data_IF_400913045204
#
_entry.id   IF_400913045204
#
_cell.length_a   1.000
_cell.length_b   1.000
_cell.length_c   1.000
_cell.angle_alpha   90.00
_cell.angle_beta   90.00
_cell.angle_gamma   90.00
#
_symmetry.space_group_name_H-M   'P 1'
#
loop_
_entity.id
_entity.type
_entity.pdbx_description
1 polymer ?
#
# COMPACT_ATOMS: atom_id res chain seq x y z
N UNK A 1 -32.91 -22.49 -22.35
CA UNK A 1 -32.98 -21.11 -22.76
C UNK A 1 -32.65 -20.49 -21.45
N UNK A 2 -31.02 -20.00 -21.87
CA UNK A 2 -30.69 -18.70 -20.98
C UNK A 2 -31.44 -18.07 -20.35
N UNK A 3 -30.70 -17.36 -19.25
CA UNK A 3 -30.25 -16.59 -18.94
C UNK A 3 -29.22 -16.00 -17.41
N UNK A 4 -27.99 -16.20 -17.83
CA UNK A 4 -27.11 -15.37 -16.17
C UNK A 4 -28.02 -14.66 -15.24
N UNK A 5 -27.34 -14.85 -14.26
CA UNK A 5 -27.44 -13.55 -13.06
C UNK A 5 -25.99 -13.31 -12.61
N UNK A 6 -24.98 -12.46 -13.17
CA UNK A 6 -23.88 -12.47 -12.78
C UNK A 6 -23.72 -11.66 -11.59
N UNK A 7 -23.07 -12.42 -10.93
CA UNK A 7 -22.56 -11.96 -9.24
C UNK A 7 -21.34 -10.65 -10.11
N UNK A 8 -22.02 -9.48 -10.07
CA UNK A 8 -20.97 -8.38 -10.16
C UNK A 8 -20.31 -8.28 -8.44
N UNK A 9 -19.39 -9.04 -8.46
CA UNK A 9 -18.17 -8.54 -7.16
C UNK A 9 -17.66 -6.80 -7.17
N UNK A 10 -18.52 -6.16 -6.88
CA UNK A 10 -17.87 -4.65 -6.73
C UNK A 10 -16.41 -5.01 -6.25
N UNK A 11 -16.07 -4.40 -7.04
CA UNK A 11 -14.23 -4.35 -6.88
C UNK A 11 -14.44 -2.95 -5.91
N UNK A 12 -14.47 -3.01 -4.21
CA UNK A 12 -13.63 -2.20 -3.97
C UNK A 12 -12.60 -2.18 -4.06
N UNK A 13 -11.58 -1.83 -4.70
CA UNK A 13 -10.27 -1.55 -4.78
C UNK A 13 -9.69 -1.16 -3.68
N UNK A 14 -9.09 -2.22 -2.69
CA UNK A 14 -8.32 -1.98 -1.13
C UNK A 14 -6.91 -0.87 -2.06
N UNK A 15 -6.41 0.29 -1.40
CA UNK A 15 -5.92 0.50 -1.39
C UNK A 15 -4.32 0.01 -1.57
N UNK A 16 -4.35 -1.02 -2.69
CA UNK A 16 -3.06 -1.72 -3.09
C UNK A 16 -2.13 -0.86 -3.41
N UNK A 17 -0.86 -0.52 -2.83
CA UNK A 17 0.26 -0.44 -3.53
C UNK A 17 0.52 -1.13 -4.23
N UNK A 18 1.94 -1.73 -6.00
CA UNK A 18 2.11 -2.76 -5.82
C UNK A 18 3.72 -2.84 -5.20
N UNK A 19 3.72 -3.97 -4.67
CA UNK A 19 4.66 -5.30 -4.53
C UNK A 19 5.58 -4.95 -5.66
N UNK A 20 6.76 -4.73 -5.54
CA UNK A 20 7.70 -5.08 -6.27
C UNK A 20 9.15 -5.85 -5.68
N UNK A 21 9.31 -6.86 -6.70
CA UNK A 21 10.63 -7.69 -6.86
C UNK A 21 11.76 -7.02 -7.16
N UNK A 22 13.04 -7.25 -6.82
CA UNK A 22 14.03 -7.22 -6.88
C UNK A 22 15.03 -9.02 -6.97
N UNK A 23 16.07 -8.63 -7.63
CA UNK A 23 16.90 -9.18 -8.10
C UNK A 23 18.19 -9.28 -7.65
N UNK A 24 19.64 -10.15 -8.41
CA UNK A 24 20.65 -10.15 -8.44
C UNK A 24 21.06 -9.39 -6.66
N UNK A 25 20.49 -9.90 -5.86
CA UNK A 25 20.94 -9.40 -4.10
C UNK A 25 20.58 -7.68 -4.08
N UNK A 26 19.58 -7.13 -4.69
CA UNK A 26 19.66 -5.53 -4.49
C UNK A 26 19.95 -4.76 -3.16
N UNK A 27 19.17 -5.99 -2.02
CA UNK A 27 19.56 -5.07 -1.10
C UNK A 27 20.94 -6.08 -0.29
N UNK A 28 21.80 -6.15 -0.86
CA UNK A 28 23.07 -7.24 -0.44
C UNK A 28 22.96 -8.62 -0.54
N UNK A 29 23.91 -9.02 -0.22
CA UNK A 29 24.16 -11.02 -0.20
C UNK A 29 23.71 -10.94 1.00
N UNK A 30 22.98 -12.37 1.17
CA UNK A 30 22.89 -12.52 2.59
C UNK A 30 23.84 -13.53 2.94
N UNK A 31 23.46 -14.70 4.30
CA UNK A 31 24.65 -15.61 4.77
C UNK A 31 24.05 -16.81 5.16
N UNK A 32 24.74 -17.79 5.08
CA UNK A 32 24.12 -19.13 5.85
C UNK A 32 23.24 -19.66 4.32
N UNK A 33 22.45 -20.60 4.69
CA UNK A 33 21.53 -21.11 3.78
C UNK A 33 20.51 -20.76 2.75
N UNK A 34 20.35 -21.13 1.75
CA UNK A 34 19.49 -20.77 0.57
C UNK A 34 17.74 -21.62 0.67
N UNK A 35 17.11 -21.38 1.17
CA UNK A 35 16.06 -22.28 1.40
C UNK A 35 14.96 -22.53 0.36
N UNK A 36 14.86 -21.29 -0.50
CA UNK A 36 13.79 -21.51 -1.43
C UNK A 36 14.41 -21.10 -3.12
N UNK A 37 13.54 -21.53 -4.20
CA UNK A 37 14.07 -21.71 -5.29
C UNK A 37 13.27 -21.90 -5.96
N UNK A 38 12.99 -21.25 -7.05
CA UNK A 38 12.07 -21.34 -8.39
C UNK A 38 10.81 -21.18 -7.85
N UNK A 39 10.57 -19.95 -7.28
CA UNK A 39 9.02 -19.81 -6.91
C UNK A 39 8.14 -19.50 -7.85
N UNK A 40 6.94 -20.28 -7.82
CA UNK A 40 6.24 -19.00 -8.86
C UNK A 40 4.63 -19.23 -8.67
N UNK A 41 4.56 -18.09 -7.45
CA UNK A 41 3.40 -18.25 -6.72
C UNK A 41 2.14 -17.53 -8.36
N UNK A 42 1.29 -18.07 -7.78
CA UNK A 42 -0.45 -17.19 -8.59
C UNK A 42 -0.77 -15.93 -7.88
N UNK A 43 -0.36 -15.06 -6.97
CA UNK A 43 -0.95 -14.48 -6.33
C UNK A 43 -2.10 -14.33 -5.63
N UNK A 44 -2.34 -15.41 -4.62
CA UNK A 44 -3.39 -15.80 -4.34
C UNK A 44 -3.36 -16.64 -3.14
N UNK A 45 -1.69 -17.14 -2.87
CA UNK A 45 -0.97 -18.04 -1.57
C UNK A 45 -0.93 -16.66 -0.36
N UNK A 46 -1.03 -17.58 0.77
CA UNK A 46 -1.31 -16.86 1.87
C UNK A 46 0.27 -16.67 2.34
N UNK A 47 0.73 -17.91 2.03
CA UNK A 47 2.53 -18.10 2.77
C UNK A 47 3.33 -18.33 1.66
N UNK A 48 4.38 -18.00 1.41
CA UNK A 48 5.56 -18.28 0.88
C UNK A 48 5.74 -20.11 0.39
N UNK A 49 5.33 -20.71 1.22
CA UNK A 49 5.54 -22.10 1.13
C UNK A 49 4.27 -22.67 0.50
N UNK A 50 3.33 -22.22 0.03
CA UNK A 50 1.96 -22.59 -0.53
C UNK A 50 2.21 -22.23 -2.22
N UNK A 51 3.30 -21.67 -2.56
CA UNK A 51 3.69 -21.42 -3.56
C UNK A 51 4.41 -22.70 -4.53
N UNK A 52 3.94 -22.83 -5.62
CA UNK A 52 4.76 -24.29 -6.31
C UNK A 52 6.46 -23.63 -6.19
N UNK A 53 7.20 -24.30 -5.96
CA UNK A 53 8.69 -24.18 -5.33
C UNK A 53 9.72 -25.62 -5.77
N UNK A 54 10.65 -25.66 -5.95
CA UNK A 54 11.51 -26.70 -5.12
C UNK A 54 11.74 -27.20 -4.37
N UNK A 55 12.23 -28.36 -3.85
CA UNK A 55 11.95 -28.72 -2.59
C UNK A 55 12.74 -27.89 -1.40
N UNK A 56 12.91 -28.18 -0.23
CA UNK A 56 13.68 -26.71 0.28
C UNK A 56 15.11 -26.98 0.42
N UNK A 57 15.58 -26.26 0.11
CA UNK A 57 17.85 -26.57 0.11
C UNK A 57 17.43 -26.43 -1.33
N UNK A 58 16.48 -27.08 -2.04
CA UNK A 58 17.19 -27.69 -3.32
C UNK A 58 17.50 -26.85 -4.62
N UNK A 59 18.72 -25.88 -4.77
CA UNK A 59 18.65 -24.53 -5.37
C UNK A 59 19.94 -24.89 -6.17
N UNK A 60 20.11 -24.03 -7.32
CA UNK A 60 21.66 -23.80 -7.93
C UNK A 60 22.29 -22.60 -7.30
N UNK A 61 21.44 -21.78 -6.88
CA UNK A 61 21.68 -20.62 -6.60
C UNK A 61 22.69 -20.46 -5.55
N UNK A 62 23.44 -19.05 -5.64
CA UNK A 62 24.60 -18.25 -5.06
C UNK A 62 23.65 -17.19 -4.22
N UNK A 63 24.91 -16.48 -3.32
CA UNK A 63 23.46 -15.08 -2.46
C UNK A 63 24.13 -13.74 -3.08
N UNK A 64 24.51 -13.94 -4.68
CA UNK A 64 24.43 -13.29 -5.33
C UNK A 64 22.69 -12.65 -5.92
N UNK A 65 22.68 -14.52 -6.03
CA UNK A 65 20.46 -14.41 -6.32
C UNK A 65 20.03 -14.24 -5.54
N UNK A 66 19.99 -13.49 -4.43
CA UNK A 66 19.22 -13.17 -3.13
C UNK A 66 17.92 -12.98 -3.90
N UNK A 67 16.98 -12.92 -3.57
CA UNK A 67 15.62 -12.31 -3.87
C UNK A 67 15.44 -10.82 -2.80
N UNK A 68 15.04 -9.48 -3.23
CA UNK A 68 14.61 -8.71 -2.51
C UNK A 68 13.10 -8.62 -2.76
N UNK A 69 12.55 -7.90 -2.12
CA UNK A 69 11.05 -6.97 -1.93
C UNK A 69 11.02 -5.62 -1.34
N UNK A 70 10.19 -4.48 -2.01
CA UNK A 70 9.47 -3.77 -1.91
C UNK A 70 8.43 -3.82 -1.57
N UNK A 71 7.67 -3.66 -0.39
CA UNK A 71 6.34 -4.01 -0.42
C UNK A 71 5.72 -2.31 -0.01
N UNK A 72 6.10 -1.34 -1.42
CA UNK A 72 5.23 -0.12 -0.99
C UNK A 72 3.71 -0.59 -0.88
N UNK A 73 3.53 -0.08 0.20
CA UNK A 73 1.76 -0.30 -0.20
C UNK A 73 1.35 0.64 -0.37
N UNK A 74 1.71 1.88 -0.97
CA UNK A 74 1.13 2.58 -1.43
C UNK A 74 1.43 3.03 -2.80
N UNK A 75 0.49 3.13 -3.95
CA UNK A 75 0.67 3.60 -5.16
C UNK A 75 0.89 5.53 -4.77
N UNK A 76 0.99 6.02 -5.97
CA UNK A 76 1.05 7.29 -6.32
C UNK A 76 -0.73 7.88 -5.89
N UNK A 77 -0.89 9.01 -4.91
CA UNK A 77 -2.33 9.18 -5.23
C UNK A 77 -3.24 8.59 -4.02
N UNK A 78 -2.58 7.94 -3.41
CA UNK A 78 -3.40 7.41 -1.97
C UNK A 78 -3.39 8.06 -1.01
N UNK A 79 -4.18 8.22 -0.04
CA UNK A 79 -4.73 9.73 0.57
C UNK A 79 -4.95 8.40 2.30
N UNK A 80 -4.99 9.66 2.99
CA UNK A 80 -4.68 9.07 4.47
C UNK A 80 -5.57 10.70 5.48
N UNK A 81 -6.07 10.40 6.85
CA UNK A 81 -6.30 11.34 7.22
C UNK A 81 -5.80 11.48 8.70
N UNK A 82 -4.91 12.00 9.14
CA UNK A 82 -3.88 11.66 10.19
C UNK A 82 -4.42 13.48 11.23
N UNK A 83 -4.21 12.99 12.33
CA UNK A 83 -4.62 14.73 13.79
C UNK A 83 -6.21 13.91 14.08
N UNK A 84 -6.88 13.14 13.91
CA UNK A 84 -8.19 12.68 14.88
C UNK A 84 -7.76 11.35 15.58
N UNK A 85 -8.04 10.76 16.71
CA UNK A 85 -8.34 9.47 17.28
C UNK A 85 -9.33 9.18 16.18
N UNK A 86 -10.54 8.83 15.64
CA UNK A 86 -11.41 9.13 14.53
C UNK A 86 -10.42 8.53 13.09
N UNK A 87 -10.89 7.47 13.00
CA UNK A 87 -10.35 7.03 10.98
C UNK A 87 -11.58 8.07 9.57
N UNK A 88 -12.29 8.37 10.27
CA UNK A 88 -12.64 9.09 9.13
C UNK A 88 -12.75 10.91 9.22
N UNK A 89 -11.70 11.02 9.96
CA UNK A 89 -11.51 12.70 9.97
C UNK A 89 -9.96 12.88 10.19
N UNK A 90 -9.56 14.25 9.77
CA UNK A 90 -7.91 14.58 9.87
C UNK A 90 -7.77 14.98 8.56
N UNK A 91 -6.71 15.89 9.28
CA UNK A 91 -5.50 16.57 8.20
C UNK A 91 -5.50 15.54 6.99
N UNK A 92 -5.46 16.13 5.61
CA UNK A 92 -5.63 15.34 4.43
C UNK A 92 -3.98 15.00 4.13
N UNK A 93 -3.76 13.89 3.63
CA UNK A 93 -2.23 13.77 3.32
C UNK A 93 -1.91 12.28 2.42
N UNK A 94 -1.52 13.28 1.14
CA UNK A 94 -1.36 12.08 -0.08
C UNK A 94 0.37 11.51 -0.12
N UNK A 95 0.41 10.29 -0.72
CA UNK A 95 1.49 9.59 -1.17
C UNK A 95 1.82 9.86 -2.51
N UNK A 96 3.19 10.10 -2.81
CA UNK A 96 3.75 10.17 -3.70
C UNK A 96 4.88 10.03 -3.91
N UNK A 97 5.67 9.29 -4.42
CA UNK A 97 7.18 8.82 -4.95
C UNK A 97 8.22 8.53 -4.03
N UNK A 98 7.49 8.63 -2.89
CA UNK A 98 8.30 7.26 -1.67
C UNK A 98 7.58 8.20 -0.06
N UNK A 99 7.10 9.38 -0.31
CA UNK A 99 6.82 9.78 1.03
C UNK A 99 5.40 10.16 1.18
N UNK A 100 4.71 10.53 2.43
CA UNK A 100 3.98 11.47 2.60
C UNK A 100 3.79 13.32 2.25
N UNK A 101 3.18 13.77 1.99
CA UNK A 101 2.60 15.13 2.66
C UNK A 101 1.28 15.33 2.10
N UNK A 102 1.60 16.90 3.02
CA UNK A 102 0.13 17.27 2.91
C UNK A 102 -0.40 17.85 1.70
N UNK A 103 -1.67 18.60 1.57
CA UNK A 103 -2.35 19.22 0.39
C UNK A 103 -3.05 20.44 1.11
N UNK A 104 -2.77 21.60 0.54
CA UNK A 104 -3.55 23.04 0.45
C UNK A 104 -4.67 23.14 0.27
N UNK A 105 -5.53 24.41 1.36
CA UNK A 105 -6.89 24.11 1.57
C UNK A 105 -7.48 24.88 0.53
N UNK A 106 -6.58 25.69 -0.42
CA UNK A 106 -6.50 26.93 -1.13
C UNK A 106 -7.56 26.10 -2.76
N UNK A 107 -8.94 26.94 -2.40
CA UNK A 107 -9.62 26.65 -3.41
C UNK A 107 -10.67 24.97 -3.16
N UNK A 108 -10.16 24.88 -1.85
CA UNK A 108 -11.22 23.54 -1.30
C UNK A 108 -13.04 23.49 -1.32
N UNK A 109 -13.75 22.44 -1.29
CA UNK A 109 -15.05 22.67 -1.08
C UNK A 109 -15.33 20.98 -0.83
N UNK A 110 -16.52 20.89 -0.57
CA UNK A 110 -17.13 19.90 -0.31
C UNK A 110 -17.23 18.48 -1.25
N UNK A 111 -17.28 18.90 -2.60
CA UNK A 111 -16.72 18.57 -3.73
C UNK A 111 -15.56 17.47 -3.96
N UNK A 112 -14.33 18.18 -3.46
CA UNK A 112 -13.26 17.78 -3.00
C UNK A 112 -13.29 16.39 -1.72
N UNK A 113 -13.80 17.14 -1.05
CA UNK A 113 -13.50 16.29 0.66
C UNK A 113 -14.46 15.25 -0.01
N UNK A 114 -15.78 15.67 -1.11
CA UNK A 114 -16.36 13.76 -1.05
C UNK A 114 -15.51 12.84 -2.21
N UNK A 115 -14.61 13.25 -3.22
CA UNK A 115 -14.00 12.31 -4.01
C UNK A 115 -12.71 11.82 -2.95
N UNK A 116 -12.23 12.25 -1.65
CA UNK A 116 -11.76 11.56 -0.60
C UNK A 116 -12.15 10.30 0.14
N UNK A 117 -13.08 11.24 0.39
CA UNK A 117 -14.45 10.46 1.15
C UNK A 117 -14.65 9.29 0.78
N UNK A 118 -15.03 9.05 -0.94
CA UNK A 118 -14.98 7.87 -1.34
C UNK A 118 -14.05 7.32 -1.90
N UNK A 119 -12.66 7.66 -2.05
CA UNK A 119 -11.65 7.17 -1.71
C UNK A 119 -10.74 6.16 -1.02
N UNK A 120 -11.67 6.88 0.50
CA UNK A 120 -11.35 5.78 1.14
C UNK A 120 -12.62 5.42 1.85
N UNK A 121 -13.54 4.88 1.01
CA UNK A 121 -14.46 3.43 1.25
C UNK A 121 -15.94 4.67 1.76
N UNK A 122 -15.79 5.63 3.01
CA UNK A 122 -16.88 6.63 2.94
C UNK A 122 -18.09 6.92 2.09
N UNK A 123 -18.99 6.39 2.45
CA UNK A 123 -20.59 7.21 1.43
C UNK A 123 -21.43 7.94 1.88
N UNK A 124 -21.15 8.32 3.13
CA UNK A 124 -21.84 9.76 3.55
C UNK A 124 -21.70 10.99 3.29
N UNK A 125 -22.06 11.90 3.92
CA UNK A 125 -21.65 12.84 3.97
C UNK A 125 -20.02 13.13 3.86
N UNK A 126 -19.53 14.11 3.25
CA UNK A 126 -18.24 14.60 3.32
C UNK A 126 -17.92 16.14 3.62
N UNK A 127 -16.87 16.87 4.62
CA UNK A 127 -16.76 18.13 5.05
C UNK A 127 -15.52 18.63 4.87
N UNK A 128 -15.13 19.90 4.58
CA UNK A 128 -13.83 20.29 4.24
C UNK A 128 -13.93 20.73 6.20
N UNK A 129 -13.04 20.70 7.06
CA UNK A 129 -12.58 20.88 8.25
C UNK A 129 -10.90 21.79 7.38
N UNK A 130 -11.35 23.50 8.12
CA UNK A 130 -10.57 24.16 7.89
C UNK A 130 -9.66 25.02 9.14
N UNK A 131 -8.62 25.40 8.87
CA UNK A 131 -7.69 26.78 9.86
C UNK A 131 -7.08 25.63 10.60
N UNK A 132 -6.60 24.66 9.89
CA UNK A 132 -5.46 23.49 10.88
C UNK A 132 -6.19 23.18 11.73
N UNK A 133 -7.93 22.45 12.05
CA UNK A 133 -8.58 21.72 12.74
C UNK A 133 -7.93 20.46 13.44
N UNK A 134 -6.77 19.71 12.72
CA UNK A 134 -6.37 18.54 13.07
C UNK A 134 -5.10 18.92 12.86
N UNK A 135 -4.37 19.91 13.16
CA UNK A 135 -3.17 20.33 13.35
C UNK A 135 -2.39 20.78 12.12
N UNK A 136 -1.21 21.44 11.81
CA UNK A 136 -0.20 21.23 11.01
C UNK A 136 0.68 20.12 10.95
N UNK A 137 0.64 20.16 9.32
CA UNK A 137 1.81 18.69 8.96
C UNK A 137 2.81 19.40 9.03
N UNK A 138 4.33 18.24 8.24
CA UNK A 138 5.65 18.55 8.35
C UNK A 138 6.56 17.69 7.54
N UNK A 139 6.96 18.67 6.92
CA UNK A 139 7.89 17.90 5.44
C UNK A 139 7.27 18.78 3.76
N UNK A 140 6.94 17.68 2.88
CA UNK A 140 6.43 18.17 2.15
C UNK A 140 4.72 18.66 1.97
N UNK A 141 4.19 19.70 1.28
CA UNK A 141 3.06 20.22 0.50
C UNK A 141 3.32 19.56 -0.62
N UNK A 142 2.31 18.40 -1.20
CA UNK A 142 2.53 17.89 -2.11
C UNK A 142 1.37 18.09 -3.46
N UNK A 143 0.58 18.55 -2.99
CA UNK A 143 -1.03 19.13 -4.03
C UNK A 143 -1.56 20.48 -3.67
N UNK A 144 -1.68 21.15 -4.51
CA UNK A 144 -2.25 22.67 -4.31
C UNK A 144 -3.07 22.59 -5.88
N UNK A 145 -3.73 23.11 -5.55
CA UNK A 145 -5.09 23.92 -6.50
C UNK A 145 -5.73 22.69 -7.07
N UNK A 146 -6.16 21.70 -6.15
CA UNK A 146 -7.17 21.16 -6.64
C UNK A 146 -8.53 21.42 -7.01
N UNK A 147 -8.78 20.48 -8.45
CA UNK A 147 -10.24 20.47 -8.87
C UNK A 147 -10.94 19.87 -9.33
N UNK A 148 -11.69 19.11 -8.05
CA UNK A 148 -12.90 18.60 -8.49
C UNK A 148 -14.03 18.67 -8.84
N UNK A 149 -14.56 17.94 -9.39
CA UNK A 149 -16.04 17.92 -10.10
C UNK A 149 -17.12 17.38 -8.98
N UNK A 150 -16.11 16.39 -8.18
CA UNK A 150 -16.99 15.71 -6.93
C UNK A 150 -17.64 14.30 -7.52
N UNK A 151 -17.14 13.65 -9.11
CA UNK A 151 -17.48 12.10 -9.89
C UNK A 151 -16.04 11.34 -9.84
N UNK A 152 -14.98 12.03 -9.14
CA UNK A 152 -13.72 11.17 -9.86
C UNK A 152 -13.63 10.24 -8.78
N UNK A 153 -13.22 9.23 -9.51
CA UNK A 153 -12.60 7.42 -8.45
C UNK A 153 -11.55 8.31 -7.45
N UNK A 154 -10.51 9.06 -7.70
CA UNK A 154 -9.87 9.49 -6.76
C UNK A 154 -8.93 10.96 -6.73
N UNK A 155 -8.16 11.30 -5.82
CA UNK A 155 -8.07 12.73 -5.59
C UNK A 155 -7.05 13.32 -6.88
N UNK A 156 -6.15 12.19 -7.26
CA UNK A 156 -5.55 12.40 -8.90
C UNK A 156 -6.03 12.46 -9.45
N UNK A 157 -7.23 11.66 -9.90
CA UNK A 157 -8.28 12.20 -11.05
C UNK A 157 -8.73 13.52 -11.09
N UNK A 158 -8.60 14.29 -10.25
CA UNK A 158 -8.89 16.01 -9.81
C UNK A 158 -8.08 16.77 -10.73
N UNK A 159 -7.95 17.68 -11.36
CA UNK A 159 -7.01 18.40 -11.92
C UNK A 159 -6.49 18.69 -10.72
N UNK A 160 -5.21 19.57 -10.59
CA UNK A 160 -4.24 19.76 -9.66
C UNK A 160 -3.40 20.20 -10.32
N UNK A 161 -2.12 21.74 -9.63
CA UNK A 161 -1.06 21.53 -9.62
C UNK A 161 0.08 20.56 -10.31
N UNK A 162 1.17 20.64 -10.43
CA UNK A 162 2.26 20.01 -10.29
C UNK A 162 2.94 19.08 -8.73
N UNK A 163 3.13 18.20 -8.65
CA UNK A 163 3.92 17.61 -7.49
C UNK A 163 4.44 18.50 -6.71
N UNK A 164 4.19 19.09 -5.27
CA UNK A 164 4.85 20.29 -4.61
C UNK A 164 5.50 21.47 -4.98
N UNK A 165 4.28 22.02 -6.46
CA UNK A 165 4.02 23.13 -6.62
C UNK A 165 3.20 23.90 -6.02
N UNK A 166 3.29 25.01 -5.27
CA UNK A 166 2.78 25.42 -4.12
C UNK A 166 2.79 26.56 -3.80
N UNK A 167 2.40 27.69 -3.10
CA UNK A 167 2.39 28.43 -2.30
C UNK A 167 2.17 29.28 -1.28
N UNK A 168 1.56 27.66 -0.67
CA UNK A 168 0.99 27.46 0.71
C UNK A 168 2.09 27.42 1.72
N UNK A 169 1.87 27.25 2.91
CA UNK A 169 2.81 27.15 4.00
C UNK A 169 1.62 25.62 4.96
N UNK A 170 2.11 25.34 6.18
CA UNK A 170 1.15 24.35 6.79
C UNK A 170 0.14 25.05 7.50
N UNK A 171 -0.07 25.76 7.65
CA UNK A 171 -0.94 26.76 8.08
C UNK A 171 -2.25 26.28 7.17
N UNK A 172 -2.03 26.22 6.11
CA UNK A 172 -3.11 26.06 4.93
C UNK A 172 -2.93 24.92 4.43
N UNK A 173 -2.78 23.48 5.40
CA UNK A 173 -3.07 22.34 5.20
C UNK A 173 -4.36 21.83 5.11
N UNK A 174 -5.19 20.85 4.39
CA UNK A 174 -6.40 20.84 4.22
C UNK A 174 -6.77 19.26 4.70
N UNK A 175 -7.97 19.66 6.17
CA UNK A 175 -8.71 18.52 6.73
C UNK A 175 -10.31 18.51 5.68
N UNK A 176 -10.35 17.00 5.99
CA UNK A 176 -11.27 16.10 5.91
C UNK A 176 -12.31 15.21 6.77
N UNK A 177 -13.61 15.79 6.67
CA UNK A 177 -13.95 15.30 7.57
C UNK A 177 -15.45 14.23 6.79
N UNK A 178 -15.21 12.79 7.02
CA UNK A 178 -16.78 11.95 6.01
C UNK A 178 -16.73 11.27 7.20
N UNK A 179 -18.75 11.18 6.94
CA UNK A 179 -19.74 10.38 7.41
C UNK A 179 -19.92 9.26 7.16
N UNK A 180 -20.06 8.17 8.26
CA UNK A 180 -20.20 7.07 7.82
C UNK A 180 -21.59 6.42 7.10
N UNK A 181 -22.13 7.08 5.75
CA UNK A 181 -23.20 6.77 5.41
C UNK A 181 -24.10 5.15 6.03
N UNK A 182 -25.11 4.95 5.78
CA UNK A 182 -25.72 4.23 6.35
C UNK A 182 -24.94 2.62 6.04
N UNK A 183 -25.20 1.80 7.26
CA UNK A 183 -24.67 0.38 7.42
C UNK A 183 -23.94 -0.57 5.96
N UNK A 184 -23.20 -1.17 6.00
CA UNK A 184 -23.14 -2.62 5.82
C UNK A 184 -21.69 -2.41 6.81
N UNK A 185 -22.24 -3.39 7.47
CA UNK A 185 -21.35 -4.43 8.54
C UNK A 185 -20.79 -5.70 7.92
N UNK A 186 -20.00 -5.21 7.46
CA UNK A 186 -19.00 -6.43 6.60
C UNK A 186 -17.56 -5.91 7.02
N UNK A 187 -16.78 -6.65 8.20
CA UNK A 187 -15.65 -6.83 7.81
C UNK A 187 -15.51 -8.05 7.45
N UNK A 188 -14.74 -8.03 6.09
CA UNK A 188 -14.19 -10.01 6.36
C UNK A 188 -12.97 -10.43 6.62
N UNK A 189 -13.39 -10.97 7.60
CA UNK A 189 -12.54 -11.66 8.83
C UNK A 189 -10.46 -12.13 7.97
N UNK A 190 -9.71 -11.32 8.60
CA UNK A 190 -8.38 -11.55 8.62
C UNK A 190 -7.71 -13.16 8.49
N UNK A 191 -7.24 -13.51 7.50
CA UNK A 191 -6.89 -15.10 7.38
C UNK A 191 -5.85 -15.37 8.24
N UNK A 192 -5.68 -16.44 8.50
CA UNK A 192 -4.69 -17.18 9.79
C UNK A 192 -3.59 -17.34 8.88
N UNK A 193 -2.05 -16.42 9.38
CA UNK A 193 -1.17 -16.79 8.28
C UNK A 193 -0.37 -17.81 9.28
N UNK A 194 -0.86 -19.07 8.09
CA UNK A 194 0.00 -20.83 8.33
C UNK A 194 1.47 -20.47 7.65
N UNK A 195 2.11 -20.84 8.01
CA UNK A 195 3.63 -20.67 6.87
C UNK A 195 4.84 -20.42 8.20
N UNK A 196 6.07 -20.59 7.19
CA UNK A 196 7.31 -20.23 7.60
C UNK A 196 7.75 -18.65 8.43
N UNK A 197 7.96 -18.30 9.39
CA UNK A 197 8.61 -16.78 9.73
C UNK A 197 9.33 -16.44 8.29
N UNK A 198 8.69 -15.06 7.66
CA UNK A 198 9.30 -14.44 6.69
C UNK A 198 9.94 -13.07 7.51
N UNK A 199 11.12 -12.24 7.20
CA UNK A 199 11.17 -10.84 7.25
C UNK A 199 12.28 -10.48 6.04
N UNK A 200 12.03 -9.24 6.41
CA UNK A 200 12.76 -8.15 5.53
C UNK A 200 14.11 -7.78 6.05
N UNK A 201 15.33 -8.27 5.34
CA UNK A 201 16.45 -7.75 6.10
C UNK A 201 17.80 -6.43 4.97
N UNK A 202 18.15 -5.24 5.66
CA UNK A 202 18.75 -4.48 5.03
C UNK A 202 18.59 -3.60 3.81
N UNK A 203 17.24 -3.24 4.13
CA UNK A 203 16.22 -2.29 3.31
C UNK A 203 16.19 -1.19 4.24
N UNK A 204 16.26 0.26 3.70
CA UNK A 204 16.00 1.98 4.16
C UNK A 204 14.62 1.62 4.76
N UNK A 205 13.66 0.86 4.97
CA UNK A 205 12.44 0.99 5.96
C UNK A 205 12.21 -0.35 6.09
N UNK A 206 11.13 -0.34 6.90
CA UNK A 206 10.88 -1.83 7.55
C UNK A 206 9.81 -2.71 6.33
N UNK A 207 9.50 -2.03 5.40
CA UNK A 207 9.05 -2.42 4.27
C UNK A 207 9.51 -3.34 3.12
N UNK A 208 10.98 -2.94 2.91
CA UNK A 208 11.63 -3.65 1.74
C UNK A 208 13.07 -4.26 2.46
N UNK A 209 13.55 -4.82 1.42
CA UNK A 209 14.86 -5.64 2.10
C UNK A 209 14.85 -7.01 1.02
N UNK A 210 16.07 -7.28 1.51
CA UNK A 210 16.02 -9.10 1.01
C UNK A 210 15.11 -10.13 1.96
N UNK A 211 14.31 -11.24 1.19
CA UNK A 211 13.75 -11.55 1.72
C UNK A 211 14.10 -13.12 2.74
N UNK A 212 13.82 -13.07 3.78
CA UNK A 212 14.31 -14.28 4.61
C UNK A 212 13.45 -14.95 5.00
N UNK A 213 13.47 -16.33 5.29
CA UNK A 213 12.33 -17.19 5.74
C UNK A 213 13.32 -17.99 6.88
N UNK A 214 12.43 -18.43 8.07
CA UNK A 214 12.88 -19.09 8.99
C UNK A 214 12.43 -20.75 9.01
N UNK A 215 13.50 -21.62 8.99
CA UNK A 215 13.35 -23.06 8.78
C UNK A 215 13.90 -23.51 9.55
N UNK A 216 13.44 -24.79 10.53
CA UNK A 216 14.82 -25.78 11.27
C UNK A 216 15.75 -24.94 12.43
N UNK A 217 15.42 -23.95 12.81
CA UNK A 217 16.04 -23.22 13.84
C UNK A 217 17.13 -21.96 13.12
N UNK A 218 16.83 -21.90 11.81
CA UNK A 218 17.90 -21.15 11.03
C UNK A 218 17.26 -20.21 10.42
N UNK A 219 18.03 -18.68 10.09
CA UNK A 219 17.72 -17.82 9.04
C UNK A 219 17.99 -18.78 7.89
N UNK A 220 17.70 -18.36 6.35
CA UNK A 220 17.77 -18.31 4.88
C UNK A 220 17.69 -17.46 4.02
N UNK A 221 17.74 -17.29 3.05
CA UNK A 221 17.52 -16.54 1.75
C UNK A 221 16.56 -17.45 1.21
N UNK A 222 16.16 -16.36 0.04
CA UNK A 222 15.39 -17.11 -1.08
C UNK A 222 16.15 -16.79 -2.69
N UNK A 223 15.73 -17.54 -3.18
CA UNK A 223 16.69 -17.17 -4.83
C UNK A 223 15.94 -16.86 -5.55
N UNK A 224 16.65 -16.06 -6.31
CA UNK A 224 15.43 -15.21 -7.37
C UNK A 224 15.25 -15.46 -8.89
N UNK A 225 15.62 -16.60 -9.04
CA UNK A 225 15.35 -17.77 -10.37
C UNK A 225 13.59 -17.83 -10.14
N UNK A 226 12.95 -16.96 -11.24
CA UNK A 226 11.59 -16.88 -11.52
C UNK A 226 11.05 -15.88 -10.44
N UNK A 227 11.70 -15.30 -9.62
CA UNK A 227 11.17 -14.22 -8.63
C UNK A 227 10.73 -12.95 -9.58
N UNK A 228 9.42 -12.51 -8.95
CA UNK A 228 8.62 -11.44 -9.99
C UNK A 228 7.90 -10.72 -8.96
N UNK A 229 7.04 -9.51 -9.65
CA UNK A 229 5.98 -8.76 -8.22
C UNK A 229 4.59 -10.12 -8.03
N UNK A 230 4.61 -10.93 -8.52
CA UNK A 230 3.72 -12.02 -8.09
C UNK A 230 4.00 -12.11 -6.34
N UNK A 231 5.65 -13.46 -6.71
CA UNK A 231 5.87 -13.47 -5.58
C UNK A 231 6.15 -12.49 -4.75
N UNK A 232 6.52 -11.35 -4.81
CA UNK A 232 6.86 -10.36 -4.26
C UNK A 232 5.41 -9.85 -3.15
N UNK A 233 4.06 -9.85 -4.26
CA UNK A 233 2.79 -9.87 -3.64
C UNK A 233 2.35 -10.89 -2.22
N UNK A 234 3.02 -11.81 -2.61
CA UNK A 234 2.95 -13.28 -1.18
C UNK A 234 3.41 -12.88 -0.32
N UNK A 235 4.78 -12.18 -0.31
CA UNK A 235 6.07 -11.69 0.60
C UNK A 235 4.86 -10.81 1.53
N UNK A 236 4.82 -9.49 0.43
CA UNK A 236 3.97 -8.54 1.47
C UNK A 236 3.02 -8.61 1.92
N UNK A 237 1.85 -9.47 1.49
CA UNK A 237 0.61 -10.16 1.94
C UNK A 237 0.90 -10.73 3.14
N UNK A 238 2.08 -11.68 3.36
CA UNK A 238 2.06 -12.54 4.66
C UNK A 238 2.95 -11.34 5.80
N UNK A 239 3.41 -10.36 5.33
CA UNK A 239 3.82 -9.75 6.04
C UNK A 239 3.06 -9.13 6.64
N UNK A 240 1.74 -8.96 6.25
CA UNK A 240 0.59 -7.62 6.46
C UNK A 240 0.82 -6.53 6.51
N UNK A 241 1.58 -6.36 5.01
CA UNK A 241 1.31 -5.37 4.39
C UNK A 241 0.03 -4.63 3.19
N UNK A 242 -0.38 -5.48 3.06
CA UNK A 242 -1.40 -5.62 2.12
C UNK A 242 -2.77 -6.36 2.48
#
# INVERSE_FOLDING_TARGET
MSIYGHCVCLCVCPLRGVPKAWTWAHFGQGSGPIFLDRLQCTGNELSLEECPHNNWQQHNCDHMEDAGVSCNPYTDGVVRLVGSDSPWEGRLEVYHSGDWGTVCDDNWTEHHAQVVCRQLGFRGRAEVASDGLYGEGTGLILLDEVQCKGSEGTLLSCGHAEWGRHDCSHSEDVGVRCERGGETNEVPGLPQITGPLVRLVAGESRKEGRVEVFLNGQWGSVCDDGWNDINAAVVCRQLGFM
#
